data_IF_298123802259
#
_entry.id   IF_298123802259
#
_cell.length_a   1.000
_cell.length_b   1.000
_cell.length_c   1.000
_cell.angle_alpha   90.00
_cell.angle_beta   90.00
_cell.angle_gamma   90.00
#
_symmetry.space_group_name_H-M   'P 1'
#
loop_
_entity.id
_entity.type
_entity.pdbx_description
1 polymer ?
#
# COMPACT_ATOMS: atom_id res chain seq x y z
N UNK A 1 -43.17 42.11 -3.73
CA UNK A 1 -42.41 42.88 -4.00
C UNK A 1 -41.50 42.36 -5.23
N UNK A 2 -41.09 42.99 -6.26
CA UNK A 2 -40.35 42.46 -7.21
C UNK A 2 -38.89 42.82 -6.50
N UNK A 3 -37.59 42.21 -7.64
CA UNK A 3 -36.34 42.24 -7.54
C UNK A 3 -36.02 43.99 -8.35
N UNK A 4 -36.22 44.71 -9.15
CA UNK A 4 -36.18 45.77 -9.22
C UNK A 4 -36.74 46.61 -8.32
N UNK A 5 -37.90 46.55 -7.82
CA UNK A 5 -38.34 47.24 -6.33
C UNK A 5 -37.38 47.09 -4.92
N UNK A 6 -37.34 46.26 -5.00
CA UNK A 6 -36.26 45.73 -3.82
C UNK A 6 -35.11 46.41 -3.73
N UNK A 7 -34.37 46.07 -4.83
CA UNK A 7 -33.13 47.40 -5.54
C UNK A 7 -33.26 48.43 -4.96
N UNK A 8 -34.25 49.33 -6.11
CA UNK A 8 -34.65 50.30 -5.54
C UNK A 8 -34.64 51.08 -4.24
N UNK A 9 -35.72 50.22 -3.83
CA UNK A 9 -35.39 50.53 -2.20
C UNK A 9 -34.40 50.64 -1.10
N UNK A 10 -33.34 49.72 -1.61
CA UNK A 10 -32.28 49.90 -0.88
C UNK A 10 -31.28 51.04 -1.78
N UNK A 11 -31.50 51.47 -2.70
CA UNK A 11 -30.74 51.93 -3.60
C UNK A 11 -29.47 51.56 -4.57
N UNK A 12 -29.38 49.99 -4.58
CA UNK A 12 -28.35 49.16 -4.87
C UNK A 12 -28.21 49.11 -6.56
N UNK A 13 -27.28 48.36 -6.88
CA UNK A 13 -27.22 48.05 -8.43
C UNK A 13 -27.70 46.56 -8.92
N UNK A 14 -28.48 46.35 -10.11
CA UNK A 14 -28.71 44.48 -9.86
C UNK A 14 -27.55 43.44 -9.88
N UNK A 15 -26.41 44.05 -9.37
CA UNK A 15 -25.27 42.98 -9.30
C UNK A 15 -24.43 43.14 -7.47
N UNK A 16 -25.56 43.41 -6.72
CA UNK A 16 -24.86 43.78 -5.57
C UNK A 16 -25.15 42.25 -4.86
N UNK A 17 -24.06 42.53 -4.38
CA UNK A 17 -23.48 41.35 -3.26
C UNK A 17 -24.30 41.46 -1.48
N UNK A 18 -24.21 40.17 -0.85
CA UNK A 18 -24.53 40.29 0.60
C UNK A 18 -24.46 40.98 1.29
N UNK A 19 -23.22 41.36 0.96
CA UNK A 19 -22.31 42.46 2.14
C UNK A 19 -22.71 44.17 1.64
N UNK A 20 -22.96 44.39 0.12
CA UNK A 20 -23.66 45.68 -0.27
C UNK A 20 -24.76 45.71 0.35
N UNK A 21 -25.92 44.77 0.34
CA UNK A 21 -26.92 44.60 0.73
C UNK A 21 -27.05 45.07 2.45
N UNK A 22 -26.12 44.31 2.96
CA UNK A 22 -26.60 44.74 4.35
C UNK A 22 -26.11 46.03 4.76
N UNK A 23 -25.19 46.12 4.23
CA UNK A 23 -24.54 47.45 4.74
C UNK A 23 -25.53 48.76 3.90
N UNK A 24 -25.84 48.47 2.97
CA UNK A 24 -26.94 49.61 2.25
C UNK A 24 -28.25 49.43 3.43
N UNK A 25 -29.04 48.71 3.90
CA UNK A 25 -29.62 47.98 5.01
C UNK A 25 -29.55 48.68 6.14
N UNK A 26 -28.19 48.67 6.36
CA UNK A 26 -27.83 49.24 7.87
C UNK A 26 -27.89 50.99 7.87
N UNK A 27 -27.73 51.27 6.89
CA UNK A 27 -27.80 52.80 6.25
C UNK A 27 -29.19 53.37 6.47
N UNK A 28 -29.90 52.64 5.35
CA UNK A 28 -31.00 53.09 5.57
C UNK A 28 -31.84 52.96 6.96
N UNK A 29 -31.71 51.80 7.64
CA UNK A 29 -32.57 51.77 8.86
C UNK A 29 -32.12 52.28 10.09
N UNK A 30 -30.63 52.85 10.14
CA UNK A 30 -30.35 53.95 10.88
C UNK A 30 -30.69 55.53 10.67
N UNK A 31 -31.51 55.76 9.44
CA UNK A 31 -32.30 57.04 8.74
C UNK A 31 -33.79 56.72 9.32
N UNK A 32 -34.03 55.57 9.16
CA UNK A 32 -35.77 55.15 8.78
C UNK A 32 -36.16 54.76 10.33
N UNK A 33 -35.46 53.97 11.51
CA UNK A 33 -35.39 53.83 12.41
C UNK A 33 -36.65 54.45 13.37
N UNK A 34 -37.95 53.86 13.65
CA UNK A 34 -39.03 54.54 14.68
C UNK A 34 -38.67 55.33 15.70
N UNK A 35 -37.78 54.37 16.70
CA UNK A 35 -37.06 55.24 17.51
C UNK A 35 -36.03 56.65 17.37
N UNK A 36 -35.65 56.60 16.37
CA UNK A 36 -34.91 57.43 15.64
C UNK A 36 -35.39 58.84 15.07
N UNK A 37 -36.63 58.32 14.72
CA UNK A 37 -38.17 59.28 14.30
C UNK A 37 -38.02 59.10 12.82
N UNK A 38 -37.86 57.97 12.54
CA UNK A 38 -38.51 57.32 10.96
C UNK A 38 -39.96 56.98 11.50
N UNK A 39 -40.52 56.35 9.85
CA UNK A 39 -42.07 56.08 9.88
C UNK A 39 -41.40 54.38 10.22
N UNK A 40 -42.64 53.70 10.53
CA UNK A 40 -42.62 52.11 10.82
C UNK A 40 -43.00 51.57 9.31
N UNK A 41 -43.45 52.44 8.47
CA UNK A 41 -43.67 51.74 7.17
C UNK A 41 -42.83 51.85 6.25
N UNK A 42 -41.87 52.68 6.05
CA UNK A 42 -40.53 52.86 5.58
C UNK A 42 -39.58 52.08 5.66
N UNK A 43 -39.50 51.73 7.22
CA UNK A 43 -38.88 50.61 7.77
C UNK A 43 -39.31 49.18 7.50
N UNK A 44 -40.63 48.99 7.58
CA UNK A 44 -41.07 47.35 7.13
C UNK A 44 -41.02 47.25 5.56
N UNK A 45 -40.48 48.26 4.70
CA UNK A 45 -40.39 47.69 3.11
C UNK A 45 -39.12 48.10 3.53
N UNK A 46 -37.78 48.70 3.71
CA UNK A 46 -36.93 48.43 3.75
C UNK A 46 -36.55 46.84 4.48
N UNK A 47 -36.86 46.11 5.39
CA UNK A 47 -36.92 45.31 5.80
C UNK A 47 -37.00 43.92 5.13
N UNK A 48 -38.74 44.23 3.94
CA UNK A 48 -39.14 43.60 3.30
C UNK A 48 -37.90 43.47 2.56
N UNK A 49 -37.28 44.22 1.33
CA UNK A 49 -36.40 44.12 0.47
C UNK A 49 -35.45 43.72 0.80
N UNK A 50 -34.70 43.78 1.94
CA UNK A 50 -33.40 43.44 2.14
C UNK A 50 -33.72 41.88 2.67
N UNK A 51 -34.76 41.44 3.02
CA UNK A 51 -35.58 39.81 3.45
C UNK A 51 -35.56 39.50 1.48
N UNK A 52 -36.22 39.22 0.87
CA UNK A 52 -36.24 39.13 -0.39
C UNK A 52 -35.45 39.08 -1.59
N UNK A 53 -34.04 40.08 -1.13
CA UNK A 53 -32.63 39.63 -1.73
C UNK A 53 -32.15 38.96 -1.11
N UNK A 54 -32.22 39.39 -0.15
CA UNK A 54 -30.64 38.05 0.62
C UNK A 54 -31.40 36.44 -0.17
N UNK A 55 -32.58 36.00 0.02
CA UNK A 55 -33.43 35.07 -0.33
C UNK A 55 -33.39 34.77 -1.95
N UNK A 56 -33.46 35.78 -2.83
CA UNK A 56 -33.10 35.26 -4.30
C UNK A 56 -31.43 35.08 -4.19
N UNK A 57 -30.93 35.56 -3.96
CA UNK A 57 -29.45 35.66 -4.26
C UNK A 57 -28.82 34.30 -3.46
N UNK A 58 -29.74 34.35 -2.24
CA UNK A 58 -29.15 32.37 -1.74
C UNK A 58 -29.88 31.09 -2.47
N UNK A 59 -30.88 31.53 -2.98
CA UNK A 59 -31.42 30.70 -4.26
C UNK A 59 -30.55 30.65 -5.75
N UNK A 60 -30.18 31.70 -6.18
CA UNK A 60 -28.89 31.85 -7.08
C UNK A 60 -27.99 31.51 -7.14
N UNK A 61 -27.35 31.25 -5.62
CA UNK A 61 -26.32 30.49 -4.90
C UNK A 61 -25.94 28.96 -5.50
N UNK A 62 -27.60 28.31 -4.50
CA UNK A 62 -27.34 27.36 -3.94
C UNK A 62 -26.89 26.42 -5.66
N UNK A 63 -27.24 26.67 -6.67
CA UNK A 63 -26.85 25.21 -7.93
C UNK A 63 -25.44 25.56 -8.12
N UNK A 64 -24.85 26.90 -8.10
CA UNK A 64 -23.34 26.66 -7.99
C UNK A 64 -22.48 26.30 -6.84
N UNK A 65 -23.31 26.46 -5.76
CA UNK A 65 -22.45 25.55 -4.61
C UNK A 65 -22.81 23.74 -4.74
N UNK A 66 -23.72 23.33 -5.45
CA UNK A 66 -24.27 21.99 -5.19
C UNK A 66 -23.14 21.62 -6.99
N UNK A 67 -23.14 22.66 -7.93
CA UNK A 67 -21.91 22.14 -8.72
C UNK A 67 -20.67 21.96 -8.44
N UNK A 68 -20.36 23.08 -7.60
CA UNK A 68 -18.48 22.91 -7.08
C UNK A 68 -18.47 21.81 -5.86
N UNK A 69 -19.27 21.07 -5.07
CA UNK A 69 -19.86 20.32 -4.46
C UNK A 69 -19.99 18.78 -5.55
N UNK A 70 -20.39 18.96 -6.31
CA UNK A 70 -20.64 17.60 -7.65
C UNK A 70 -18.94 17.18 -7.82
N UNK A 71 -18.34 18.25 -8.43
CA UNK A 71 -16.84 18.34 -8.70
C UNK A 71 -15.86 17.92 -7.67
N UNK A 72 -16.17 18.18 -6.12
CA UNK A 72 -15.41 17.88 -5.39
C UNK A 72 -15.65 16.05 -5.16
N UNK A 73 -16.91 15.95 -5.02
CA UNK A 73 -17.16 14.73 -4.81
C UNK A 73 -16.87 13.79 -5.95
N UNK A 74 -17.03 14.00 -7.09
CA UNK A 74 -16.29 13.54 -8.15
C UNK A 74 -14.68 13.13 -8.22
N UNK A 75 -14.10 14.21 -8.04
CA UNK A 75 -12.63 14.38 -7.83
C UNK A 75 -12.31 13.65 -6.80
N UNK A 76 -12.73 13.30 -5.35
CA UNK A 76 -12.05 12.31 -4.38
C UNK A 76 -12.85 10.90 -4.84
N UNK A 77 -14.05 10.48 -5.34
CA UNK A 77 -14.25 9.53 -6.21
C UNK A 77 -13.06 9.14 -7.38
N UNK A 78 -12.41 9.94 -8.11
CA UNK A 78 -11.22 9.63 -8.42
C UNK A 78 -10.16 9.34 -8.22
N UNK A 79 -9.73 9.90 -7.20
CA UNK A 79 -8.76 9.64 -6.00
C UNK A 79 -8.73 8.19 -5.44
N UNK A 80 -9.62 7.99 -5.23
CA UNK A 80 -10.00 6.91 -4.30
C UNK A 80 -10.39 5.76 -5.25
N UNK A 81 -10.80 5.43 -6.85
CA UNK A 81 -10.46 4.48 -7.55
C UNK A 81 -8.82 4.79 -7.97
N UNK A 82 -8.07 5.69 -8.02
CA UNK A 82 -6.72 5.37 -8.33
C UNK A 82 -5.86 4.93 -7.33
N UNK A 83 -6.06 5.29 -6.18
CA UNK A 83 -5.62 4.55 -4.63
C UNK A 83 -6.28 2.80 -5.03
N UNK A 84 -7.55 2.37 -5.65
CA UNK A 84 -7.89 1.36 -5.02
C UNK A 84 -6.56 0.60 -6.48
N UNK A 85 -6.48 1.27 -7.84
CA UNK A 85 -6.09 0.52 -8.84
C UNK A 85 -4.61 0.42 -7.96
N UNK A 86 -4.10 1.33 -7.71
CA UNK A 86 -2.73 0.98 -7.00
C UNK A 86 -2.56 -0.22 -5.88
N UNK A 87 -3.24 0.29 -4.73
CA UNK A 87 -3.28 -0.94 -4.35
C UNK A 87 -3.60 -2.67 -4.67
N UNK A 88 -4.04 -2.63 -5.69
CA UNK A 88 -4.44 -3.87 -6.00
C UNK A 88 -3.14 -3.95 -6.72
N UNK A 89 -2.22 -3.39 -7.36
CA UNK A 89 -1.28 -3.23 -8.34
C UNK A 89 -0.21 -3.81 -7.25
N UNK A 90 -0.19 -2.67 -6.02
CA UNK A 90 1.08 -3.05 -5.41
C UNK A 90 0.81 -4.86 -4.24
N UNK A 91 -0.45 -5.32 -4.23
CA UNK A 91 -1.03 -6.54 -3.72
C UNK A 91 0.01 -7.80 -4.60
N UNK A 92 -0.61 -7.70 -6.12
CA UNK A 92 -0.19 -8.21 -7.32
C UNK A 92 1.56 -8.45 -7.12
N UNK A 93 2.47 -7.24 -6.98
CA UNK A 93 3.65 -7.53 -7.02
C UNK A 93 4.13 -8.23 -5.56
N UNK A 94 3.55 -7.72 -4.37
CA UNK A 94 3.49 -8.55 -3.17
C UNK A 94 3.42 -9.92 -3.60
N UNK A 95 2.60 -10.51 -3.90
CA UNK A 95 2.16 -12.05 -4.21
C UNK A 95 3.09 -12.36 -4.80
N UNK A 96 3.45 -11.29 -6.08
CA UNK A 96 4.66 -12.31 -6.93
C UNK A 96 6.00 -12.78 -6.52
N UNK A 97 6.18 -11.52 -5.46
CA UNK A 97 7.44 -11.23 -4.45
C UNK A 97 7.44 -12.34 -3.96
N UNK A 98 6.49 -12.71 -2.91
CA UNK A 98 6.31 -13.91 -2.26
C UNK A 98 6.04 -14.95 -2.86
N UNK A 99 5.25 -15.20 -3.78
CA UNK A 99 5.54 -16.62 -4.59
C UNK A 99 7.29 -16.99 -5.56
N UNK A 100 8.02 -15.88 -5.82
CA UNK A 100 8.83 -16.29 -6.30
C UNK A 100 10.30 -16.83 -5.32
N UNK A 101 10.18 -15.55 -4.41
CA UNK A 101 11.22 -16.13 -2.81
C UNK A 101 10.46 -17.62 -2.29
N UNK A 102 9.16 -17.50 -2.10
CA UNK A 102 9.14 -18.89 -1.89
C UNK A 102 8.88 -20.19 -2.24
N UNK A 103 8.27 -19.69 -3.82
CA UNK A 103 8.21 -21.01 -4.52
C UNK A 103 9.39 -22.20 -4.46
N UNK A 104 10.68 -21.77 -4.85
CA UNK A 104 11.65 -22.32 -4.93
C UNK A 104 11.64 -23.47 -3.41
N UNK A 105 11.56 -22.42 -2.61
CA UNK A 105 11.66 -23.05 -0.94
C UNK A 105 10.78 -24.01 -0.77
N UNK A 106 9.25 -23.27 -0.94
CA UNK A 106 8.21 -24.62 -0.68
C UNK A 106 8.43 -25.96 -1.96
N UNK A 107 8.90 -25.50 -2.76
CA UNK A 107 9.09 -27.01 -4.00
C UNK A 107 10.51 -27.78 -2.99
N UNK A 108 11.33 -27.68 -2.29
CA UNK A 108 12.04 -27.96 -1.59
C UNK A 108 11.62 -28.73 -0.47
N UNK A 109 10.88 -27.81 0.17
CA UNK A 109 10.07 -28.19 1.47
C UNK A 109 8.89 -29.56 1.49
N UNK A 110 8.21 -28.81 -0.03
CA UNK A 110 7.92 -30.61 -0.59
C UNK A 110 8.67 -31.85 -0.66
N UNK A 111 9.76 -31.84 -1.55
CA UNK A 111 10.27 -32.64 -2.14
C UNK A 111 11.30 -33.44 -0.57
N UNK A 112 11.50 -32.45 0.31
CA UNK A 112 12.27 -33.25 1.53
C UNK A 112 10.86 -33.51 2.07
N UNK A 113 9.44 -33.34 1.94
CA UNK A 113 8.68 -33.59 2.82
C UNK A 113 8.02 -35.89 2.48
N UNK A 114 8.11 -35.84 0.93
CA UNK A 114 8.05 -36.94 0.61
C UNK A 114 8.89 -37.59 0.76
N UNK A 115 10.28 -37.48 0.59
CA UNK A 115 11.28 -38.29 1.37
C UNK A 115 11.32 -38.38 2.17
N UNK A 116 10.70 -37.54 3.94
CA UNK A 116 10.97 -37.76 5.13
C UNK A 116 9.38 -38.97 4.77
N UNK A 117 8.76 -38.76 4.11
CA UNK A 117 7.19 -39.81 4.32
C UNK A 117 7.80 -41.39 3.77
N UNK A 118 8.75 -41.11 2.96
CA UNK A 118 9.08 -42.30 2.11
C UNK A 118 10.00 -43.21 2.94
N UNK A 119 11.07 -42.44 3.80
CA UNK A 119 11.85 -42.91 4.77
C UNK A 119 11.11 -43.58 6.15
N UNK A 120 10.31 -42.66 6.22
CA UNK A 120 9.17 -43.25 7.29
C UNK A 120 8.44 -44.39 6.99
N UNK A 121 7.86 -44.50 6.09
CA UNK A 121 7.08 -46.37 5.94
C UNK A 121 8.09 -47.08 5.12
N UNK A 122 9.19 -46.45 4.80
CA UNK A 122 10.23 -47.91 4.85
C UNK A 122 10.54 -48.41 6.32
N UNK A 123 10.63 -47.74 7.62
CA UNK A 123 10.24 -48.05 8.55
C UNK A 123 9.01 -48.93 8.84
N UNK A 124 8.24 -48.83 8.30
CA UNK A 124 7.33 -50.01 8.67
C UNK A 124 6.77 -50.92 7.67
N UNK A 125 7.41 -50.99 7.04
CA UNK A 125 7.98 -52.11 5.69
C UNK A 125 8.43 -53.45 6.64
N UNK A 126 7.53 -54.23 7.21
CA UNK A 126 7.51 -55.87 7.85
C UNK A 126 8.83 -56.70 6.98
N UNK A 127 9.70 -57.18 8.16
CA UNK A 127 10.58 -58.56 7.04
C UNK A 127 10.14 -59.35 5.82
N UNK A 128 9.05 -59.44 6.42
CA UNK A 128 8.17 -60.50 4.82
C UNK A 128 7.90 -59.88 3.46
N UNK A 129 7.67 -58.40 3.81
CA UNK A 129 7.61 -57.90 2.60
C UNK A 129 9.29 -57.48 1.80
N UNK A 130 10.45 -57.20 2.88
CA UNK A 130 11.56 -57.26 2.54
C UNK A 130 12.09 -58.75 1.88
N UNK A 131 11.61 -59.68 2.34
CA UNK A 131 11.76 -61.28 1.98
C UNK A 131 11.57 -61.42 0.35
N UNK A 132 10.13 -60.86 0.58
CA UNK A 132 8.96 -60.68 -0.96
C UNK A 132 10.16 -59.79 -2.04
N UNK A 133 10.66 -58.65 -1.70
CA UNK A 133 11.32 -58.16 -2.34
C UNK A 133 12.50 -57.74 -2.87
N UNK A 134 13.51 -58.63 -2.09
CA UNK A 134 14.67 -59.14 -2.24
C UNK A 134 14.47 -60.63 -2.82
N UNK A 135 13.41 -61.37 -2.59
CA UNK A 135 13.43 -62.50 -3.26
C UNK A 135 14.65 -63.83 -3.37
N UNK A 136 15.53 -63.50 -2.71
CA UNK A 136 17.23 -64.03 -2.82
C UNK A 136 17.81 -64.02 -1.28
N UNK A 137 17.22 -64.53 -0.44
CA UNK A 137 17.66 -64.81 1.08
C UNK A 137 18.05 -66.56 0.48
N UNK A 138 19.28 -66.57 0.69
CA UNK A 138 19.65 -68.37 1.03
C UNK A 138 19.28 -69.25 2.14
N UNK A 139 18.84 -70.16 2.15
CA UNK A 139 18.35 -70.70 3.27
C UNK A 139 18.99 -71.85 4.58
N UNK A 140 20.31 -71.54 4.06
CA UNK A 140 21.25 -72.36 5.65
C UNK A 140 22.57 -71.05 5.76
N UNK A 141 22.63 -70.95 7.51
CA UNK A 141 23.48 -70.95 7.75
C UNK A 141 24.32 -69.23 8.27
N UNK A 142 23.87 -68.59 6.79
CA UNK A 142 25.02 -67.12 7.30
C UNK A 142 23.69 -66.00 7.66
N UNK A 143 22.27 -66.35 8.22
CA UNK A 143 21.24 -65.98 8.79
C UNK A 143 22.00 -64.68 9.14
N UNK A 144 22.75 -64.52 10.65
CA UNK A 144 23.19 -63.64 11.42
C UNK A 144 23.96 -62.70 10.78
N UNK A 145 24.67 -62.52 9.66
CA UNK A 145 25.03 -61.73 9.04
C UNK A 145 24.67 -60.52 8.38
N UNK A 146 23.51 -61.06 7.45
CA UNK A 146 22.36 -61.11 6.63
C UNK A 146 21.33 -59.50 7.91
N UNK A 147 21.13 -60.37 8.56
CA UNK A 147 20.23 -59.67 10.03
C UNK A 147 21.01 -58.17 10.19
N UNK A 148 22.17 -58.31 10.75
CA UNK A 148 23.50 -57.21 10.83
C UNK A 148 23.17 -55.95 9.77
N UNK A 149 23.04 -56.87 8.54
CA UNK A 149 23.15 -55.97 7.59
C UNK A 149 21.77 -55.18 7.02
N UNK A 150 21.08 -55.75 7.11
CA UNK A 150 19.85 -55.10 7.19
C UNK A 150 19.18 -54.37 8.46
N UNK A 151 19.62 -54.66 9.39
CA UNK A 151 19.72 -53.29 10.79
C UNK A 151 20.54 -52.06 10.19
N UNK A 152 21.50 -52.28 9.73
CA UNK A 152 22.27 -50.96 8.94
C UNK A 152 22.09 -50.06 7.69
N UNK A 153 21.12 -51.31 7.37
CA UNK A 153 20.50 -50.33 6.45
C UNK A 153 19.09 -49.69 7.07
N UNK A 154 18.28 -49.99 7.35
CA UNK A 154 17.29 -49.21 8.68
C UNK A 154 17.83 -48.46 9.57
N UNK A 155 18.91 -48.53 10.35
CA UNK A 155 19.95 -47.40 10.20
C UNK A 155 20.18 -45.78 9.40
N UNK A 156 20.37 -46.53 8.54
CA UNK A 156 21.01 -45.73 7.35
C UNK A 156 19.64 -44.90 6.80
N UNK A 157 18.67 -45.19 6.68
CA UNK A 157 17.48 -44.71 6.14
C UNK A 157 16.63 -44.25 7.15
N UNK A 158 16.56 -44.40 8.54
CA UNK A 158 16.32 -43.33 9.82
C UNK A 158 17.08 -42.00 9.48
N UNK A 159 18.31 -42.21 9.29
CA UNK A 159 19.13 -41.29 9.39
C UNK A 159 18.94 -40.28 8.40
N UNK A 160 18.72 -40.48 7.12
CA UNK A 160 18.18 -40.21 6.01
C UNK A 160 17.33 -39.35 6.16
N UNK A 161 16.01 -40.25 6.68
CA UNK A 161 14.98 -39.33 6.56
C UNK A 161 14.87 -38.72 8.48
N UNK A 162 15.67 -38.40 8.99
CA UNK A 162 15.38 -37.29 9.70
C UNK A 162 16.44 -36.45 9.39
N UNK A 163 17.33 -36.58 8.67
CA UNK A 163 18.60 -35.49 7.49
C UNK A 163 17.37 -34.53 7.29
N UNK A 164 16.61 -35.22 6.27
CA UNK A 164 15.31 -34.61 5.46
C UNK A 164 14.62 -34.23 6.13
N UNK A 165 13.67 -34.65 7.01
CA UNK A 165 12.89 -33.68 7.92
C UNK A 165 12.96 -32.32 8.54
N UNK A 166 14.86 -32.29 9.18
CA UNK A 166 15.66 -31.14 9.53
C UNK A 166 15.79 -30.27 8.61
N UNK A 167 15.98 -30.61 7.36
CA UNK A 167 16.26 -29.95 6.25
C UNK A 167 14.88 -29.17 5.73
N UNK A 168 13.39 -29.52 5.94
CA UNK A 168 12.32 -29.45 5.43
C UNK A 168 11.92 -28.46 6.43
N UNK A 169 12.20 -28.64 7.70
CA UNK A 169 12.11 -27.90 9.58
C UNK A 169 12.41 -26.53 8.88
N UNK A 170 14.27 -26.38 8.90
CA UNK A 170 14.82 -25.49 8.34
C UNK A 170 14.46 -24.61 7.19
N UNK A 171 14.28 -24.72 6.21
CA UNK A 171 13.12 -24.50 4.95
C UNK A 171 12.27 -23.61 5.38
N UNK A 172 11.00 -24.52 6.14
CA UNK A 172 9.66 -24.17 7.06
C UNK A 172 10.12 -22.58 7.52
N UNK A 173 11.01 -22.41 8.37
CA UNK A 173 11.68 -21.71 9.21
C UNK A 173 11.87 -20.14 8.41
N UNK A 174 12.69 -20.90 7.04
CA UNK A 174 13.09 -19.80 6.44
C UNK A 174 12.29 -19.20 5.68
N UNK A 175 11.30 -19.93 4.90
CA UNK A 175 10.04 -19.38 4.72
C UNK A 175 8.80 -18.30 5.76
N UNK A 176 8.73 -19.34 6.33
CA UNK A 176 7.87 -18.00 7.62
C UNK A 176 8.76 -16.57 8.04
N UNK A 177 10.18 -16.74 8.38
CA UNK A 177 11.10 -15.82 8.19
C UNK A 177 10.89 -14.28 7.50
N UNK A 178 10.95 -15.05 5.93
CA UNK A 178 10.42 -13.96 4.90
C UNK A 178 9.43 -13.43 4.47
N UNK A 179 8.41 -13.72 4.88
CA UNK A 179 6.89 -13.79 5.33
C UNK A 179 6.58 -12.24 6.31
N UNK A 180 6.95 -13.36 7.38
CA UNK A 180 7.18 -11.49 8.42
C UNK A 180 8.02 -10.66 8.07
N UNK A 181 9.29 -10.78 7.67
CA UNK A 181 10.17 -9.68 7.04
C UNK A 181 9.25 -9.08 6.10
N UNK A 182 8.80 -9.72 5.04
CA UNK A 182 7.60 -8.86 4.35
C UNK A 182 6.44 -7.97 4.91
N UNK A 183 6.48 -8.69 6.08
CA UNK A 183 4.63 -7.68 6.82
C UNK A 183 5.10 -6.51 7.33
N UNK A 184 6.69 -7.15 7.85
CA UNK A 184 7.30 -5.72 8.71
C UNK A 184 7.59 -4.93 7.88
N UNK A 185 8.18 -4.97 7.05
CA UNK A 185 8.68 -4.28 6.02
C UNK A 185 7.40 -3.54 4.92
N UNK A 186 6.43 -4.12 4.91
CA UNK A 186 5.03 -3.40 4.51
C UNK A 186 4.03 -2.64 5.63
N UNK A 187 4.27 -2.34 6.78
CA UNK A 187 4.13 -2.13 7.83
C UNK A 187 4.91 -0.84 7.89
N UNK A 188 6.28 -0.57 7.91
CA UNK A 188 7.36 0.60 7.94
C UNK A 188 7.00 1.44 6.77
N UNK A 189 6.03 0.94 5.80
CA UNK A 189 5.96 1.49 4.78
C UNK A 189 5.25 2.44 4.50
N UNK A 190 3.86 1.91 5.23
CA UNK A 190 3.09 2.92 6.08
C UNK A 190 3.62 4.15 6.85
N UNK A 191 4.62 4.68 7.23
CA UNK A 191 4.95 5.24 8.04
C UNK A 191 5.95 6.74 6.98
N UNK A 192 5.00 7.39 6.80
CA UNK A 192 5.57 8.83 5.70
C UNK A 192 7.04 9.02 5.91
N UNK A 193 6.87 9.78 7.47
CA UNK A 193 8.55 9.29 7.62
C UNK A 193 9.58 8.51 7.24
N UNK A 194 9.22 7.21 7.72
CA UNK A 194 10.32 6.18 7.45
C UNK A 194 10.19 6.15 6.16
N UNK A 195 9.12 5.89 4.98
CA UNK A 195 9.25 6.17 3.54
C UNK A 195 9.97 7.14 2.96
N UNK A 196 9.80 8.53 3.32
CA UNK A 196 10.79 9.69 2.80
C UNK A 196 12.36 9.51 3.08
N UNK A 197 12.52 9.40 4.66
CA UNK A 197 14.18 8.87 4.65
C UNK A 197 14.74 7.61 3.80
N UNK A 198 13.89 7.12 3.32
CA UNK A 198 14.27 5.76 3.08
C UNK A 198 14.96 6.07 1.51
N UNK A 199 13.97 7.12 0.78
CA UNK A 199 14.16 7.38 -0.07
C UNK A 199 15.31 8.54 -0.67
N UNK A 200 15.15 9.16 0.83
CA UNK A 200 16.92 10.12 0.66
C UNK A 200 18.04 9.12 0.72
N UNK A 201 17.77 8.30 1.48
CA UNK A 201 19.30 7.20 1.36
C UNK A 201 18.72 6.66 -0.09
N UNK A 202 18.05 5.97 -0.67
CA UNK A 202 18.31 5.84 -2.52
C UNK A 202 18.78 6.59 -3.06
N UNK A 203 18.34 7.76 -2.58
CA UNK A 203 18.94 9.14 -3.38
C UNK A 203 20.61 9.46 -3.01
N UNK A 204 21.07 9.21 -2.47
CA UNK A 204 22.29 9.60 -1.59
C UNK A 204 22.13 10.74 -0.63
N UNK A 205 21.12 11.37 0.01
CA UNK A 205 20.56 12.31 0.71
C UNK A 205 19.83 13.46 0.94
N UNK A 206 19.74 13.25 -0.89
CA UNK A 206 19.01 14.73 -1.63
C UNK A 206 18.45 14.31 -2.50
N UNK A 207 16.47 14.48 -2.40
CA UNK A 207 15.52 13.89 -3.00
C UNK A 207 15.35 14.78 -4.50
N UNK A 208 15.66 14.21 -5.78
CA UNK A 208 15.70 14.73 -6.66
C UNK A 208 14.27 15.55 -6.83
N UNK A 209 13.89 16.59 -7.44
CA UNK A 209 12.53 17.04 -7.67
C UNK A 209 11.72 16.14 -8.19
N UNK A 210 12.26 15.21 -9.55
CA UNK A 210 11.40 14.33 -10.23
C UNK A 210 12.44 13.16 -10.63
N UNK A 211 12.10 12.07 -10.52
CA UNK A 211 12.67 10.98 -10.90
C UNK A 211 11.62 9.98 -11.65
N UNK A 212 12.45 9.28 -12.69
CA UNK A 212 11.91 7.96 -13.29
C UNK A 212 12.32 6.71 -12.91
N UNK A 213 11.67 5.76 -12.91
CA UNK A 213 11.96 4.41 -12.44
C UNK A 213 13.12 3.97 -12.59
N UNK A 214 13.99 4.50 -13.69
CA UNK A 214 15.19 4.00 -14.78
C UNK A 214 16.42 4.19 -13.19
N UNK A 215 15.92 6.37 -12.85
CA UNK A 215 17.05 7.10 -11.83
C UNK A 215 16.93 6.50 -10.85
N UNK A 216 15.31 5.78 -10.19
CA UNK A 216 15.34 5.22 -8.87
C UNK A 216 16.43 3.60 -8.67
N UNK A 217 16.19 3.02 -9.42
CA UNK A 217 16.71 1.59 -10.15
C UNK A 217 18.21 1.77 -9.99
N UNK A 218 19.07 3.03 -10.47
CA UNK A 218 20.55 3.42 -10.90
C UNK A 218 20.98 3.85 -9.30
N UNK A 219 19.95 4.77 -8.53
CA UNK A 219 20.71 5.73 -7.54
C UNK A 219 20.60 4.29 -6.59
N UNK A 220 19.40 3.19 -6.59
CA UNK A 220 19.36 2.11 -5.34
C UNK A 220 20.68 1.25 -5.74
N UNK A 221 21.19 1.24 -7.11
CA UNK A 221 21.76 0.07 -7.04
C UNK A 221 23.30 0.56 -6.72
N UNK A 222 23.88 1.99 -6.81
CA UNK A 222 24.83 2.89 -6.48
C UNK A 222 24.86 2.72 -4.98
N UNK A 223 23.61 2.78 -4.00
CA UNK A 223 23.70 3.36 -2.66
C UNK A 223 23.23 2.17 -1.60
N UNK A 224 23.33 0.59 -2.55
CA UNK A 224 22.26 -0.78 -1.86
C UNK A 224 23.51 -1.07 -0.73
N UNK A 225 25.06 -0.39 -0.83
CA UNK A 225 25.78 -0.30 0.64
C UNK A 225 25.70 0.43 1.59
N UNK A 226 25.26 1.76 1.44
CA UNK A 226 24.84 2.71 2.42
C UNK A 226 23.43 2.00 3.03
N UNK A 227 22.70 1.57 2.03
CA UNK A 227 21.02 1.35 2.64
C UNK A 227 21.46 -0.29 3.51
N UNK A 228 22.36 -0.73 3.31
CA UNK A 228 22.56 -2.05 4.19
C UNK A 228 22.66 -1.70 5.42
N UNK A 229 23.51 -0.72 5.66
CA UNK A 229 24.46 0.25 6.97
C UNK A 229 23.26 0.99 7.80
N UNK A 230 21.89 0.84 7.32
CA UNK A 230 20.58 1.79 7.64
C UNK A 230 20.39 1.14 9.16
N UNK A 231 21.01 0.24 9.82
CA UNK A 231 20.57 0.06 11.07
C UNK A 231 20.43 1.71 12.32
N UNK A 232 20.99 2.35 11.91
CA UNK A 232 22.03 3.73 13.23
C UNK A 232 20.11 4.56 11.97
N UNK A 233 19.47 5.00 11.76
CA UNK A 233 19.14 6.06 10.62
C UNK A 233 17.90 5.86 11.28
N UNK A 234 16.92 4.83 11.49
CA UNK A 234 15.44 4.49 11.73
C UNK A 234 15.40 2.85 12.53
N UNK A 235 14.96 2.72 13.60
CA UNK A 235 15.09 1.80 14.33
C UNK A 235 13.06 0.89 14.08
N UNK A 236 12.37 1.48 13.07
CA UNK A 236 11.78 0.69 12.29
C UNK A 236 12.06 -0.27 11.47
N UNK A 237 13.35 0.63 10.55
CA UNK A 237 13.42 -0.08 9.34
C UNK A 237 14.58 -1.27 9.79
N UNK A 238 14.62 -2.15 10.20
CA UNK A 238 15.41 -3.22 10.03
C UNK A 238 16.34 -3.76 9.06
N UNK A 239 17.65 -3.71 8.82
CA UNK A 239 18.58 -3.86 7.93
C UNK A 239 18.66 -4.76 7.00
N UNK A 240 18.49 -6.06 8.30
CA UNK A 240 18.46 -7.33 7.95
C UNK A 240 16.83 -8.08 6.97
N UNK A 241 15.50 -7.49 7.35
CA UNK A 241 14.91 -7.59 6.65
C UNK A 241 14.90 -6.87 5.59
N UNK A 242 15.23 -6.00 5.02
CA UNK A 242 15.35 -4.96 3.92
C UNK A 242 15.97 -6.05 2.59
N UNK A 243 17.49 -6.05 3.24
CA UNK A 243 18.67 -7.08 2.87
C UNK A 243 18.07 -8.36 2.11
N UNK A 244 17.10 -8.92 3.52
CA UNK A 244 16.19 -10.31 2.54
C UNK A 244 15.31 -10.24 1.90
N UNK A 245 14.56 -9.38 1.77
CA UNK A 245 13.89 -8.52 0.77
C UNK A 245 14.51 -8.76 -0.81
N UNK A 246 15.47 -7.58 -0.25
CA UNK A 246 16.27 -7.49 -1.89
C UNK A 246 16.69 -8.11 -2.49
N UNK A 247 17.41 -9.29 -1.64
CA UNK A 247 18.56 -10.22 -2.55
C UNK A 247 17.27 -11.56 -2.94
N UNK A 248 15.66 -11.56 -2.26
CA UNK A 248 15.38 -12.46 -2.64
C UNK A 248 14.29 -12.06 -4.05
N UNK A 249 14.22 -11.09 -4.23
CA UNK A 249 13.38 -10.13 -5.17
C UNK A 249 13.94 -9.41 -6.53
N UNK A 250 15.34 -8.79 -5.97
CA UNK A 250 16.43 -8.45 -6.71
C UNK A 250 15.64 -6.79 -6.75
N UNK A 251 16.45 -5.89 -7.16
CA UNK A 251 16.48 -3.92 -7.36
C UNK A 251 15.45 -3.68 -8.02
N UNK A 252 15.20 -4.27 -9.41
CA UNK A 252 14.21 -3.76 -9.67
C UNK A 252 12.81 -4.35 -9.61
N UNK A 253 12.31 -4.92 -8.67
CA UNK A 253 11.15 -5.60 -8.76
C UNK A 253 10.40 -4.72 -6.91
N UNK A 254 11.96 -4.73 -6.12
CA UNK A 254 11.64 -3.77 -5.17
C UNK A 254 11.12 -2.24 -5.19
N UNK A 255 12.24 -1.58 -5.99
CA UNK A 255 12.02 -0.58 -6.66
C UNK A 255 11.06 -0.35 -6.82
N UNK A 256 9.68 -0.83 -7.74
CA UNK A 256 8.59 -1.30 -8.44
C UNK A 256 7.66 -1.20 -7.03
N UNK A 257 7.76 -1.77 -5.95
CA UNK A 257 7.13 -2.20 -4.77
C UNK A 257 7.48 -0.71 -3.82
N UNK A 258 8.00 -0.06 -3.88
CA UNK A 258 8.44 1.24 -3.49
C UNK A 258 7.63 2.50 -3.87
N UNK A 259 7.61 2.14 -5.43
CA UNK A 259 6.92 3.35 -6.13
C UNK A 259 4.97 3.31 -6.08
N UNK A 260 4.98 1.75 -5.89
CA UNK A 260 3.73 1.30 -5.57
C UNK A 260 3.12 1.73 -4.59
N UNK A 261 3.70 1.73 -3.21
CA UNK A 261 3.50 2.16 -2.19
C UNK A 261 3.64 2.93 -1.55
N UNK A 262 4.62 4.50 -2.66
CA UNK A 262 4.42 5.50 -2.15
C UNK A 262 3.35 5.84 -2.68
N UNK A 263 3.03 5.60 -4.00
CA UNK A 263 1.58 6.14 -5.01
C UNK A 263 0.21 5.65 -3.78
N UNK A 264 0.31 4.14 -3.32
CA UNK A 264 -1.19 3.82 -2.69
C UNK A 264 -1.51 4.43 -1.35
N UNK A 265 0.05 5.60 -0.83
CA UNK A 265 -0.15 6.16 0.45
C UNK A 265 -0.60 7.91 0.32
N UNK A 266 -0.34 7.90 -1.29
CA UNK A 266 -0.11 9.48 -1.68
C UNK A 266 1.13 9.91 -1.06
N UNK A 267 2.07 9.47 -0.74
CA UNK A 267 3.09 9.73 -0.47
C UNK A 267 4.29 10.40 -2.01
N UNK A 268 3.56 9.92 -3.07
CA UNK A 268 3.86 10.56 -4.30
C UNK A 268 3.29 10.85 -5.32
N UNK A 269 3.36 11.20 -6.05
CA UNK A 269 2.17 12.09 -7.23
C UNK A 269 2.75 11.74 -8.29
N UNK A 270 2.29 11.50 -9.67
CA UNK A 270 2.48 10.76 -11.07
C UNK A 270 2.26 12.15 -11.57
N UNK A 271 3.42 13.01 -12.34
CA UNK A 271 3.25 13.52 -13.31
C UNK A 271 2.85 13.54 -14.57
N UNK A 272 3.13 12.67 -15.02
CA UNK A 272 3.04 12.11 -16.40
C UNK A 272 3.11 10.79 -16.86
N UNK A 273 1.74 9.85 -16.95
CA UNK A 273 1.85 8.33 -17.17
C UNK A 273 1.56 7.87 -18.17
N UNK A 274 2.72 7.24 -18.47
CA UNK A 274 2.47 6.81 -20.19
C UNK A 274 1.48 5.20 -19.88
N UNK A 275 0.44 4.88 -20.80
CA UNK A 275 -0.52 3.76 -20.35
C UNK A 275 0.11 2.76 -21.06
N UNK A 276 1.25 2.55 -22.08
CA UNK A 276 2.04 1.47 -22.33
C UNK A 276 3.27 0.74 -21.74
N UNK A 277 3.57 1.53 -20.31
CA UNK A 277 4.55 0.77 -19.92
C UNK A 277 4.57 0.22 -18.30
N UNK A 278 2.79 0.23 -17.88
CA UNK A 278 2.52 -0.19 -16.58
C UNK A 278 3.07 0.78 -15.67
N UNK A 279 4.25 1.90 -16.04
CA UNK A 279 4.89 2.10 -14.15
C UNK A 279 4.14 4.14 -15.20
N UNK A 280 5.04 4.88 -14.41
CA UNK A 280 4.73 6.26 -15.00
C UNK A 280 5.93 6.84 -15.47
N UNK A 281 6.31 7.97 -16.36
CA UNK A 281 7.44 8.27 -16.66
C UNK A 281 8.16 9.39 -15.67
N UNK A 282 7.32 10.23 -14.71
CA UNK A 282 8.09 10.78 -13.55
C UNK A 282 7.33 10.68 -12.21
N UNK A 283 7.64 10.80 -11.13
CA UNK A 283 7.76 10.96 -9.76
C UNK A 283 7.82 12.66 -9.39
N UNK A 284 6.91 12.70 -8.28
CA UNK A 284 7.49 13.64 -7.14
C UNK A 284 6.98 13.45 -5.57
N UNK A 285 7.49 13.95 -4.88
CA UNK A 285 7.18 13.16 -3.86
C UNK A 285 5.93 14.80 -3.01
N UNK A 286 5.26 14.16 -2.43
CA UNK A 286 3.71 15.22 -1.77
C UNK A 286 3.92 16.19 -0.68
#
# INVERSE_FOLDING_TARGET
MNFNEAINILGLTENASFQEIDNAYKKLAQKYHPDKGGNNADMMLINEARIFLMEHLSAKKLPLVQKQLDIAIQKINDISIGQKICARKAERIERNILNLSTNKLRQWKRISYILATVSAAALFIDKDFLDLLFGILPEDDDLDEIQESISMIYIALLSIGATVGFVAWCLSQKINRIEEDLVKFHDCLLDKYAYVELMKIVFGGELPRQWDLKMMNDAFNKNVYEINTLSHVNKNLNPKVFHTILNAIGTEKFTQLLLLKGQEYSFLSVLHGDKSNNYANYYTLQ
#
